data_IF_824773044767
#
_entry.id   IF_824773044767
#
_cell.length_a   1.000
_cell.length_b   1.000
_cell.length_c   1.000
_cell.angle_alpha   90.00
_cell.angle_beta   90.00
_cell.angle_gamma   90.00
#
_symmetry.space_group_name_H-M   'P 1'
#
loop_
_entity.id
_entity.type
_entity.pdbx_description
1 polymer ?
#
# COMPACT_ATOMS: atom_id res chain seq x y z
N UNK A 1 -16.42 -3.59 -51.42
CA UNK A 1 -16.32 -2.68 -50.28
C UNK A 1 -16.77 -3.45 -49.16
N UNK A 2 -15.44 -3.58 -48.19
CA UNK A 2 -15.67 -4.20 -46.63
C UNK A 2 -15.54 -3.47 -45.99
N UNK A 3 -16.51 -3.91 -44.83
CA UNK A 3 -16.88 -3.38 -43.58
C UNK A 3 -15.94 -2.88 -42.80
N UNK A 4 -15.50 -1.91 -42.08
CA UNK A 4 -14.85 -1.36 -41.01
C UNK A 4 -14.86 -2.00 -39.50
N UNK A 5 -15.52 -3.20 -39.36
CA UNK A 5 -15.95 -3.47 -37.69
C UNK A 5 -15.62 -4.92 -37.52
N UNK A 6 -14.85 -5.43 -38.07
CA UNK A 6 -14.13 -6.99 -37.82
C UNK A 6 -12.82 -6.95 -37.13
N UNK A 7 -13.07 -6.09 -35.92
CA UNK A 7 -12.13 -6.06 -35.02
C UNK A 7 -12.07 -7.64 -34.18
N UNK A 8 -11.14 -8.93 -34.71
CA UNK A 8 -11.31 -9.36 -34.04
C UNK A 8 -10.19 -9.89 -32.36
N UNK A 9 -10.89 -9.37 -31.66
CA UNK A 9 -10.51 -8.86 -30.27
C UNK A 9 -10.27 -10.90 -29.78
N UNK A 10 -9.16 -11.16 -29.64
CA UNK A 10 -8.95 -11.98 -29.20
C UNK A 10 -9.17 -13.00 -27.85
N UNK A 11 -10.37 -13.21 -27.10
CA UNK A 11 -11.22 -13.40 -26.16
C UNK A 11 -12.14 -14.49 -26.56
N UNK A 12 -11.86 -15.78 -26.19
CA UNK A 12 -12.72 -16.85 -26.32
C UNK A 12 -13.64 -16.38 -25.30
N UNK A 13 -14.79 -16.46 -26.07
CA UNK A 13 -16.07 -16.52 -25.12
C UNK A 13 -17.07 -17.72 -25.19
N UNK A 14 -16.78 -18.37 -23.97
CA UNK A 14 -17.11 -19.88 -24.05
C UNK A 14 -18.69 -19.63 -23.33
N UNK A 15 -20.09 -19.19 -24.61
CA UNK A 15 -21.38 -18.85 -24.07
C UNK A 15 -22.13 -20.18 -24.50
N UNK A 16 -22.87 -21.35 -23.31
CA UNK A 16 -23.41 -22.20 -23.30
C UNK A 16 -24.43 -21.92 -23.10
N UNK A 17 -25.68 -21.35 -23.89
CA UNK A 17 -26.70 -20.84 -23.75
C UNK A 17 -27.96 -22.29 -23.55
N UNK A 18 -28.33 -22.52 -22.42
CA UNK A 18 -29.73 -23.74 -22.37
C UNK A 18 -30.80 -22.58 -21.96
N UNK A 19 -31.93 -22.46 -22.75
CA UNK A 19 -32.82 -21.45 -22.92
C UNK A 19 -34.29 -22.38 -22.38
N UNK A 20 -34.68 -21.87 -21.19
CA UNK A 20 -35.86 -21.52 -20.76
C UNK A 20 -37.42 -22.70 -20.84
N UNK A 21 -37.94 -22.81 -20.12
CA UNK A 21 -38.94 -21.69 -19.45
C UNK A 21 -39.67 -22.73 -17.96
N UNK A 22 -40.00 -21.96 -17.03
CA UNK A 22 -41.36 -21.53 -16.27
C UNK A 22 -41.25 -22.98 -14.91
N UNK A 23 -41.73 -22.13 -13.55
CA UNK A 23 -42.77 -21.74 -13.06
C UNK A 23 -42.70 -21.44 -12.05
N UNK A 24 -43.06 -20.06 -11.11
CA UNK A 24 -43.37 -19.75 -10.07
C UNK A 24 -44.18 -20.33 -9.11
N UNK A 25 -44.22 -20.54 -7.64
CA UNK A 25 -44.67 -20.20 -6.82
C UNK A 25 -44.13 -20.61 -5.42
N UNK A 26 -44.78 -19.75 -4.31
CA UNK A 26 -44.32 -19.19 -3.03
C UNK A 26 -44.83 -20.36 -2.45
N UNK A 27 -44.50 -20.69 -1.23
CA UNK A 27 -44.80 -20.33 -0.04
C UNK A 27 -44.21 -21.65 1.22
N UNK A 28 -43.66 -20.62 2.52
CA UNK A 28 -43.86 -20.95 4.34
C UNK A 28 -43.28 -21.62 5.29
N UNK A 29 -42.39 -21.19 5.30
CA UNK A 29 -42.37 -21.73 7.29
C UNK A 29 -42.06 -23.65 7.50
N UNK A 30 -40.74 -23.34 8.22
CA UNK A 30 -40.85 -23.68 9.54
C UNK A 30 -39.48 -24.58 10.14
N UNK A 31 -39.29 -24.61 11.76
CA UNK A 31 -38.06 -24.49 12.37
C UNK A 31 -37.40 -26.01 12.68
N UNK A 32 -36.09 -25.87 13.03
CA UNK A 32 -35.27 -26.60 13.63
C UNK A 32 -35.05 -28.02 13.59
N UNK A 33 -33.66 -28.58 13.59
CA UNK A 33 -32.42 -29.22 14.47
C UNK A 33 -31.14 -29.36 13.86
N UNK A 34 -30.79 -29.70 14.78
CA UNK A 34 -29.03 -29.72 14.88
C UNK A 34 -28.69 -31.38 14.78
N UNK A 35 -27.15 -31.29 14.04
CA UNK A 35 -26.32 -32.65 14.09
C UNK A 35 -25.61 -33.04 12.77
N UNK A 36 -24.30 -32.30 12.32
CA UNK A 36 -23.53 -33.11 12.25
C UNK A 36 -23.57 -34.72 11.83
N UNK A 37 -22.93 -35.25 10.80
CA UNK A 37 -21.94 -36.37 10.54
C UNK A 37 -22.03 -36.78 9.10
N UNK A 38 -20.75 -36.83 8.23
CA UNK A 38 -19.86 -37.57 8.02
C UNK A 38 -19.89 -37.03 5.93
N UNK A 39 -19.06 -36.27 5.39
CA UNK A 39 -19.59 -36.75 3.78
C UNK A 39 -18.36 -37.32 3.57
N UNK A 40 -18.14 -38.14 2.44
CA UNK A 40 -17.53 -39.52 2.16
C UNK A 40 -16.37 -38.87 1.24
N UNK A 41 -15.51 -39.77 1.03
CA UNK A 41 -14.08 -39.31 0.37
C UNK A 41 -14.40 -38.92 -1.44
N UNK A 42 -13.84 -37.58 -2.02
CA UNK A 42 -12.90 -38.25 -3.49
C UNK A 42 -11.32 -37.33 -3.18
N UNK A 43 -10.75 -38.47 -3.07
CA UNK A 43 -9.28 -38.71 -3.05
C UNK A 43 -8.64 -37.66 -4.48
N UNK A 44 -7.58 -36.46 -4.00
CA UNK A 44 -6.90 -35.91 -5.54
C UNK A 44 -5.69 -35.97 -5.10
N UNK A 45 -4.82 -37.01 -5.85
CA UNK A 45 -3.25 -36.96 -5.10
C UNK A 45 -2.41 -36.33 -5.36
N UNK A 46 -1.80 -35.41 -4.47
CA UNK A 46 -0.63 -34.51 -4.43
C UNK A 46 0.62 -35.66 -4.63
N UNK A 47 0.44 -35.59 -5.73
CA UNK A 47 2.05 -35.75 -6.32
C UNK A 47 3.03 -34.33 -5.75
N UNK A 48 4.16 -35.05 -5.56
CA UNK A 48 5.26 -34.47 -4.70
C UNK A 48 6.32 -33.67 -5.69
N UNK A 49 6.83 -32.51 -4.90
CA UNK A 49 7.82 -31.79 -5.79
C UNK A 49 9.20 -33.21 -5.94
N UNK A 50 9.65 -32.83 -6.60
CA UNK A 50 10.88 -33.11 -7.65
C UNK A 50 12.04 -31.79 -7.43
N UNK A 51 13.08 -31.81 -6.57
CA UNK A 51 14.41 -30.33 -7.39
C UNK A 51 14.79 -31.84 -8.45
N UNK A 52 15.01 -30.89 -9.71
CA UNK A 52 15.84 -31.20 -10.96
C UNK A 52 16.49 -30.07 -10.83
N UNK A 53 17.99 -30.57 -10.71
CA UNK A 53 19.14 -29.56 -11.26
C UNK A 53 19.17 -29.79 -12.81
N UNK A 54 18.87 -29.20 -14.15
CA UNK A 54 19.05 -29.27 -14.91
C UNK A 54 18.68 -28.10 -16.14
N UNK A 55 19.48 -27.53 -16.75
CA UNK A 55 19.64 -26.45 -18.06
C UNK A 55 18.47 -26.82 -19.01
N UNK A 56 17.13 -27.17 -18.91
CA UNK A 56 15.84 -27.76 -19.95
C UNK A 56 15.50 -26.27 -20.60
N UNK A 57 15.32 -25.44 -21.49
CA UNK A 57 15.19 -24.83 -22.33
C UNK A 57 13.98 -24.77 -22.65
N UNK A 58 12.36 -24.70 -22.34
CA UNK A 58 11.43 -25.13 -22.55
C UNK A 58 11.14 -24.57 -24.16
N UNK A 59 11.31 -25.77 -24.72
CA UNK A 59 11.00 -25.28 -26.16
C UNK A 59 9.91 -24.33 -26.80
N UNK A 60 9.78 -23.40 -26.45
CA UNK A 60 8.47 -22.59 -26.96
C UNK A 60 7.87 -22.22 -28.75
N UNK A 61 6.67 -22.83 -28.36
CA UNK A 61 5.93 -23.28 -29.87
C UNK A 61 6.35 -21.65 -30.92
N UNK A 62 6.32 -22.03 -32.27
CA UNK A 62 6.50 -20.89 -32.98
C UNK A 62 5.12 -20.00 -32.81
N UNK A 63 4.05 -20.36 -32.37
CA UNK A 63 3.47 -19.15 -31.98
C UNK A 63 3.30 -18.34 -30.96
N UNK A 64 3.75 -19.21 -29.81
CA UNK A 64 4.65 -18.53 -28.30
C UNK A 64 5.87 -17.30 -28.87
N UNK A 65 6.58 -18.00 -29.81
CA UNK A 65 7.86 -17.33 -30.50
C UNK A 65 7.21 -15.42 -31.17
N UNK A 66 6.60 -15.96 -31.72
CA UNK A 66 5.99 -14.46 -32.46
C UNK A 66 5.22 -14.01 -31.98
N UNK A 67 4.22 -14.30 -30.65
CA UNK A 67 3.75 -13.47 -29.71
C UNK A 67 4.82 -13.37 -28.92
N UNK A 68 5.88 -13.60 -28.53
CA UNK A 68 7.13 -12.72 -27.86
C UNK A 68 7.67 -11.67 -28.18
N UNK A 69 7.75 -11.69 -29.90
CA UNK A 69 8.03 -10.38 -30.51
C UNK A 69 7.48 -9.39 -31.00
N UNK A 70 6.25 -9.64 -30.52
CA UNK A 70 5.37 -8.76 -30.65
C UNK A 70 5.43 -6.86 -30.74
N UNK A 71 5.67 -6.13 -31.64
CA UNK A 71 6.11 -4.66 -31.19
C UNK A 71 5.20 -4.16 -30.07
N UNK A 72 3.66 -4.69 -29.76
CA UNK A 72 2.68 -4.83 -28.64
C UNK A 72 3.07 -4.70 -27.52
N UNK A 73 4.06 -6.27 -27.50
CA UNK A 73 4.74 -6.39 -26.20
C UNK A 73 5.49 -5.59 -25.74
N UNK A 74 6.64 -5.41 -27.09
CA UNK A 74 7.18 -4.37 -26.50
C UNK A 74 6.83 -3.08 -25.71
N UNK A 75 6.24 -1.92 -26.64
CA UNK A 75 5.22 -0.52 -26.31
C UNK A 75 4.82 -1.43 -24.50
N UNK A 76 4.34 -1.75 -24.29
CA UNK A 76 3.56 -2.91 -23.25
C UNK A 76 4.93 -2.70 -21.81
N UNK A 77 6.19 -3.80 -22.03
CA UNK A 77 7.29 -3.65 -21.30
C UNK A 77 7.51 -2.10 -21.03
N UNK A 78 7.82 -1.35 -22.36
CA UNK A 78 8.68 0.16 -22.66
C UNK A 78 7.36 0.75 -21.42
N UNK A 79 6.32 1.13 -21.58
CA UNK A 79 5.27 1.59 -20.54
C UNK A 79 5.08 0.91 -19.05
N UNK A 80 5.38 -0.03 -19.02
CA UNK A 80 6.19 -0.39 -17.93
C UNK A 80 7.16 -0.13 -16.93
N UNK A 81 8.13 0.01 -17.69
CA UNK A 81 9.70 0.48 -17.21
C UNK A 81 9.29 1.58 -17.03
N UNK A 82 9.03 2.86 -17.80
CA UNK A 82 8.56 3.93 -17.66
C UNK A 82 7.98 4.69 -16.40
N UNK A 83 6.62 3.69 -16.10
CA UNK A 83 5.69 3.65 -15.11
C UNK A 83 6.67 3.58 -13.74
N UNK A 84 7.34 2.44 -13.77
CA UNK A 84 8.43 1.66 -12.82
C UNK A 84 9.45 3.12 -12.16
N UNK A 85 9.75 3.44 -13.54
CA UNK A 85 11.09 4.56 -12.99
C UNK A 85 10.11 6.10 -12.73
N UNK A 86 9.10 6.51 -13.34
CA UNK A 86 8.10 7.62 -12.74
C UNK A 86 7.59 7.25 -11.29
N UNK A 87 7.59 6.20 -10.56
CA UNK A 87 7.50 5.92 -8.99
C UNK A 87 8.53 5.90 -8.36
N UNK A 88 9.63 5.81 -8.70
CA UNK A 88 10.43 5.56 -7.91
C UNK A 88 11.08 7.27 -7.89
N UNK A 89 11.05 7.66 -9.15
CA UNK A 89 11.63 9.58 -9.34
C UNK A 89 10.94 10.40 -8.40
N UNK A 90 9.47 9.74 -7.87
CA UNK A 90 8.38 10.97 -7.24
C UNK A 90 8.73 11.10 -5.68
N UNK A 91 9.72 10.00 -5.40
CA UNK A 91 9.98 10.32 -4.06
C UNK A 91 11.23 11.25 -4.22
N UNK A 92 12.32 11.81 -5.17
CA UNK A 92 13.27 12.57 -5.07
C UNK A 92 12.28 13.89 -5.99
N UNK A 93 11.24 14.19 -6.48
CA UNK A 93 10.93 14.84 -6.54
C UNK A 93 10.87 16.33 -6.06
N UNK A 94 10.07 17.34 -6.60
CA UNK A 94 9.73 18.68 -5.43
C UNK A 94 8.70 18.69 -5.01
N UNK A 95 8.38 18.93 -3.85
CA UNK A 95 6.80 19.17 -3.63
C UNK A 95 5.78 19.82 -4.11
N UNK A 96 6.12 20.50 -5.40
CA UNK A 96 5.02 20.96 -6.05
C UNK A 96 4.50 19.86 -6.69
N UNK A 97 5.29 18.39 -7.63
CA UNK A 97 5.17 17.60 -8.15
C UNK A 97 4.39 16.69 -7.49
N UNK A 98 5.10 16.67 -6.05
CA UNK A 98 4.03 15.52 -5.21
C UNK A 98 3.38 16.08 -5.04
N UNK A 99 2.47 16.79 -4.43
CA UNK A 99 1.33 17.73 -4.68
C UNK A 99 0.56 17.28 -5.97
N UNK A 100 0.76 17.54 -7.13
CA UNK A 100 0.19 17.31 -8.28
C UNK A 100 -0.42 15.71 -8.60
N UNK A 101 0.80 15.11 -8.09
CA UNK A 101 0.60 13.51 -8.26
C UNK A 101 -0.40 13.03 -7.22
N UNK A 102 -0.79 13.62 -6.13
CA UNK A 102 -1.75 13.35 -4.83
C UNK A 102 -2.64 13.45 -5.57
N UNK A 103 -2.84 15.36 -6.32
CA UNK A 103 -4.24 15.70 -6.60
C UNK A 103 -4.85 15.02 -7.60
N UNK A 104 -3.94 14.54 -8.56
CA UNK A 104 -4.09 13.45 -9.58
C UNK A 104 -4.62 12.48 -9.16
N UNK A 105 -4.37 11.56 -8.27
CA UNK A 105 -4.67 10.30 -7.61
C UNK A 105 -5.93 10.50 -6.73
N UNK A 106 -6.29 11.28 -5.93
CA UNK A 106 -7.30 11.76 -5.39
C UNK A 106 -8.36 12.09 -6.36
N UNK A 107 -8.60 12.11 -7.53
CA UNK A 107 -9.11 12.74 -8.57
C UNK A 107 -9.92 11.21 -9.13
N UNK A 108 -8.57 10.61 -9.31
CA UNK A 108 -8.96 9.35 -10.22
C UNK A 108 -9.74 8.37 -9.43
N UNK A 109 -9.86 8.43 -8.01
CA UNK A 109 -10.32 7.78 -7.27
C UNK A 109 -11.75 8.23 -6.69
N UNK A 110 -11.56 9.43 -7.16
CA UNK A 110 -13.15 10.11 -6.51
C UNK A 110 -13.77 10.75 -7.12
N UNK A 111 -14.22 9.94 -9.11
CA UNK A 111 -14.82 10.69 -9.80
C UNK A 111 -16.12 11.22 -10.01
N UNK A 112 -16.95 11.13 -8.69
CA UNK A 112 -18.15 11.37 -8.40
C UNK A 112 -18.24 12.45 -7.82
N UNK A 113 -17.12 13.20 -6.98
CA UNK A 113 -16.82 14.49 -6.42
C UNK A 113 -16.68 15.75 -6.69
N UNK A 114 -17.83 16.73 -6.47
CA UNK A 114 -17.52 17.70 -6.92
C UNK A 114 -16.44 18.32 -7.11
N UNK A 115 -15.93 19.45 -7.44
CA UNK A 115 -14.49 20.63 -7.45
C UNK A 115 -14.33 21.23 -6.43
N UNK A 116 -15.79 21.36 -5.71
CA UNK A 116 -15.52 22.09 -4.28
C UNK A 116 -15.18 21.10 -2.88
N UNK A 117 -15.68 19.86 -2.94
CA UNK A 117 -14.86 18.36 -2.08
C UNK A 117 -13.72 17.93 -2.53
N UNK A 118 -13.18 18.05 -3.60
CA UNK A 118 -11.79 17.60 -3.86
C UNK A 118 -10.76 18.44 -3.75
N UNK A 119 -11.16 19.76 -3.04
CA UNK A 119 -10.08 21.10 -3.23
C UNK A 119 -9.80 20.56 -1.50
N UNK A 120 -11.05 19.87 -0.81
CA UNK A 120 -10.95 20.18 0.74
C UNK A 120 -9.64 18.96 0.94
N UNK A 121 -9.90 17.89 -0.14
CA UNK A 121 -8.65 16.91 -0.17
C UNK A 121 -7.19 16.57 -0.45
N UNK A 122 -7.28 18.16 -1.29
CA UNK A 122 -6.29 18.34 -2.09
C UNK A 122 -5.05 18.40 -0.99
N UNK A 123 -3.64 18.04 -0.78
CA UNK A 123 -2.43 18.57 -0.21
C UNK A 123 -1.92 20.24 -1.00
N UNK A 124 -1.08 20.89 0.23
CA UNK A 124 -0.84 22.00 -0.40
C UNK A 124 0.73 21.72 -0.34
N UNK A 125 1.36 22.70 -0.81
CA UNK A 125 2.54 22.18 -0.81
C UNK A 125 3.61 22.40 0.21
N UNK A 126 2.51 23.32 1.07
CA UNK A 126 3.83 23.89 2.64
C UNK A 126 3.09 22.34 3.62
N UNK A 127 2.43 21.31 3.39
CA UNK A 127 2.37 20.57 3.72
C UNK A 127 3.42 19.44 3.54
N UNK A 128 4.40 19.21 2.76
CA UNK A 128 5.68 18.78 2.36
C UNK A 128 6.52 19.44 2.83
N UNK A 129 7.94 18.96 3.14
CA UNK A 129 9.28 19.29 3.20
C UNK A 129 9.96 18.67 2.15
N UNK A 130 10.34 19.32 1.39
CA UNK A 130 11.83 18.87 -0.19
C UNK A 130 12.48 18.09 0.51
N UNK A 131 12.55 16.94 -0.26
CA UNK A 131 13.72 15.31 0.29
C UNK A 131 14.96 16.12 -0.96
N UNK A 132 14.59 16.54 -2.14
CA UNK A 132 15.36 16.07 -3.40
C UNK A 132 16.79 16.70 -2.78
N UNK A 133 17.57 17.16 -1.82
CA UNK A 133 18.61 17.48 -1.30
C UNK A 133 18.95 15.93 -0.59
N UNK A 134 18.95 15.11 -0.88
CA UNK A 134 19.29 13.41 -0.54
C UNK A 134 19.76 13.44 -1.72
N UNK A 135 20.84 13.27 -1.64
CA UNK A 135 21.99 12.98 -2.93
C UNK A 135 22.09 11.20 -3.09
N UNK A 136 21.78 10.51 -1.64
CA UNK A 136 22.00 8.88 -1.79
C UNK A 136 21.17 8.25 -2.47
N UNK A 137 21.04 7.42 -2.71
CA UNK A 137 20.10 6.06 -3.22
C UNK A 137 19.41 5.85 -1.97
N UNK A 138 17.78 6.14 -2.41
CA UNK A 138 16.60 5.52 -1.74
C UNK A 138 16.67 4.09 -1.24
N UNK A 139 17.31 3.84 -0.86
CA UNK A 139 17.68 2.30 -0.04
C UNK A 139 17.41 2.06 1.13
N UNK A 140 17.03 0.84 1.93
CA UNK A 140 17.08 0.41 2.85
C UNK A 140 17.69 0.80 3.88
N UNK A 141 18.89 0.52 3.10
CA UNK A 141 20.30 1.17 3.97
C UNK A 141 21.08 2.28 4.18
N UNK A 142 20.22 3.26 3.35
CA UNK A 142 20.49 4.87 3.51
C UNK A 142 19.29 5.13 4.28
N UNK A 143 18.19 4.95 4.81
CA UNK A 143 17.02 5.25 5.25
C UNK A 143 17.55 5.43 6.69
N UNK A 144 18.17 5.32 7.58
CA UNK A 144 18.86 5.66 8.89
C UNK A 144 19.39 7.20 8.55
N UNK A 145 20.25 7.36 7.64
CA UNK A 145 21.14 8.92 7.05
C UNK A 145 20.40 9.64 6.66
N UNK A 146 18.91 9.04 6.11
CA UNK A 146 17.98 10.16 5.58
C UNK A 146 17.22 10.57 6.39
N UNK A 147 16.76 9.85 7.89
CA UNK A 147 15.59 10.08 8.75
C UNK A 147 16.42 10.86 9.52
N UNK A 148 17.59 10.79 10.11
CA UNK A 148 18.76 11.64 10.69
C UNK A 148 18.89 13.12 10.08
N UNK A 149 18.64 13.13 8.04
CA UNK A 149 19.32 14.52 7.77
C UNK A 149 17.98 15.33 7.72
N UNK A 150 16.51 14.62 8.13
CA UNK A 150 15.51 15.43 7.35
C UNK A 150 14.33 15.67 8.17
N UNK A 151 14.53 14.30 9.24
CA UNK A 151 13.71 14.56 10.35
C UNK A 151 14.23 15.55 11.65
N UNK A 152 13.37 16.39 11.75
CA UNK A 152 13.34 17.89 12.98
C UNK A 152 12.36 17.29 14.20
N UNK A 153 11.63 17.09 14.01
CA UNK A 153 10.49 16.53 14.87
C UNK A 153 10.90 15.22 15.99
N UNK A 154 10.32 15.70 17.28
CA UNK A 154 10.76 14.53 18.42
C UNK A 154 10.64 13.37 18.03
N UNK A 155 9.34 13.43 17.38
CA UNK A 155 8.78 12.03 16.99
C UNK A 155 8.62 11.68 14.97
N UNK A 156 8.89 10.67 14.89
CA UNK A 156 7.75 10.62 13.45
C UNK A 156 7.67 9.39 13.27
N UNK A 157 6.69 9.33 12.49
CA UNK A 157 5.66 8.58 11.96
C UNK A 157 5.64 8.03 10.44
N UNK A 158 6.18 6.75 10.25
CA UNK A 158 7.12 6.17 9.07
C UNK A 158 5.76 5.04 8.10
N UNK A 159 5.15 5.46 7.20
CA UNK A 159 4.36 4.74 6.79
C UNK A 159 4.71 3.80 5.35
N UNK A 160 4.71 2.56 5.24
CA UNK A 160 5.07 2.06 4.91
C UNK A 160 4.52 1.21 4.16
N UNK A 161 4.19 0.34 2.70
CA UNK A 161 3.13 -0.42 2.05
C UNK A 161 2.65 -1.88 2.96
N UNK A 162 3.81 -2.28 3.14
CA UNK A 162 3.43 -3.86 3.94
C UNK A 162 3.88 -3.97 5.49
N UNK A 163 3.33 -5.16 5.92
CA UNK A 163 3.89 -5.21 7.07
C UNK A 163 5.70 -5.93 7.14
N UNK A 164 5.61 -6.60 6.11
CA UNK A 164 6.93 -7.03 5.64
C UNK A 164 7.73 -6.19 6.32
N UNK A 165 7.88 -4.69 4.81
CA UNK A 165 8.49 -3.35 4.97
C UNK A 165 8.42 -2.94 6.31
N UNK A 166 7.82 -2.69 6.65
CA UNK A 166 7.30 -2.01 8.33
C UNK A 166 8.65 -2.94 9.35
N UNK A 167 8.71 -4.21 8.71
CA UNK A 167 9.50 -4.85 10.47
C UNK A 167 10.84 -4.57 9.26
N UNK A 168 11.39 -4.43 8.21
CA UNK A 168 12.39 -3.97 7.66
C UNK A 168 12.93 -2.83 8.12
N UNK A 169 12.32 -1.54 7.98
CA UNK A 169 12.72 -0.47 8.81
C UNK A 169 12.45 -0.37 10.35
N UNK A 170 11.78 -0.83 10.69
CA UNK A 170 12.43 -1.52 12.16
C UNK A 170 13.55 -1.50 12.08
N UNK A 171 13.94 -2.37 11.84
CA UNK A 171 15.46 -3.34 11.91
C UNK A 171 16.58 -2.19 11.92
N UNK A 172 16.37 -1.49 10.30
CA UNK A 172 17.23 -0.33 10.18
C UNK A 172 17.26 1.01 11.24
N UNK A 173 16.11 1.24 11.88
CA UNK A 173 16.13 2.34 12.54
C UNK A 173 16.63 1.93 14.57
N UNK A 174 17.84 0.46 14.16
CA UNK A 174 17.99 -0.14 15.88
C UNK A 174 16.77 -0.58 16.27
N UNK A 175 15.58 -1.07 15.60
CA UNK A 175 14.57 -1.85 16.29
C UNK A 175 14.42 -1.14 17.97
N UNK A 176 14.00 -2.06 18.97
CA UNK A 176 12.59 -1.60 19.88
C UNK A 176 13.89 -0.84 20.51
N UNK A 177 14.85 -0.04 20.43
CA UNK A 177 15.70 1.12 21.25
C UNK A 177 14.74 2.38 21.09
N UNK A 178 14.90 2.61 19.25
CA UNK A 178 14.17 3.86 18.99
C UNK A 178 13.12 4.09 18.06
N UNK A 179 12.62 2.55 17.64
CA UNK A 179 11.14 2.21 17.06
C UNK A 179 10.35 1.47 17.65
N UNK A 180 9.22 1.31 16.85
CA UNK A 180 7.85 0.88 17.36
C UNK A 180 7.08 0.15 16.22
N UNK A 181 7.09 -1.30 16.21
CA UNK A 181 6.20 -1.69 14.84
C UNK A 181 4.72 -1.72 15.32
N UNK A 182 3.90 -0.84 14.23
CA UNK A 182 2.68 -1.03 14.57
C UNK A 182 1.89 -1.68 13.93
N UNK A 183 1.95 -2.64 13.66
CA UNK A 183 1.06 -3.75 12.53
C UNK A 183 0.74 -5.08 12.76
N UNK A 184 -0.49 -5.20 11.39
CA UNK A 184 -1.67 -6.35 11.94
C UNK A 184 -0.89 -7.70 12.42
N UNK A 185 -0.31 -8.07 12.76
CA UNK A 185 0.28 -9.08 13.21
C UNK A 185 0.38 -8.94 14.82
N UNK A 186 0.25 -7.94 15.34
CA UNK A 186 -0.31 -7.73 16.78
C UNK A 186 -1.37 -7.65 16.88
N UNK A 187 -1.78 -8.13 18.22
CA UNK A 187 -3.28 -7.51 18.44
C UNK A 187 -3.69 -5.64 18.45
N UNK A 188 -4.57 -5.16 18.21
CA UNK A 188 -4.65 -3.94 18.33
C UNK A 188 -4.68 -3.52 19.86
N UNK A 189 -5.02 -4.13 20.17
CA UNK A 189 -5.36 -3.55 21.99
C UNK A 189 -3.90 -3.46 22.63
N UNK A 190 -2.54 -4.50 22.31
CA UNK A 190 -1.44 -4.66 22.50
C UNK A 190 -0.84 -3.20 22.25
N UNK A 191 -0.60 -2.99 20.44
CA UNK A 191 -0.12 -1.49 19.95
C UNK A 191 -1.42 -0.50 20.56
N UNK A 192 -2.11 -0.40 20.77
CA UNK A 192 -2.71 1.04 21.61
C UNK A 192 -1.93 0.69 23.17
N UNK A 193 -2.16 0.06 23.65
CA UNK A 193 -1.21 -0.27 25.18
C UNK A 193 0.31 0.42 24.77
N UNK A 194 0.79 0.17 24.00
CA UNK A 194 2.35 0.20 23.52
C UNK A 194 2.27 1.93 23.01
N UNK A 195 1.56 2.51 22.15
CA UNK A 195 1.60 3.76 22.08
C UNK A 195 1.35 4.71 23.43
N UNK A 196 0.13 4.40 24.01
CA UNK A 196 -0.43 4.81 25.59
C UNK A 196 0.83 5.13 26.31
N UNK A 197 1.61 3.97 26.21
CA UNK A 197 2.82 3.81 27.48
C UNK A 197 4.33 4.86 27.05
N UNK A 198 3.91 4.86 25.67
CA UNK A 198 4.88 5.92 24.95
C UNK A 198 4.54 7.57 24.82
N UNK A 199 3.05 7.59 25.09
CA UNK A 199 2.96 9.14 24.77
C UNK A 199 2.50 9.56 26.33
N UNK A 200 2.10 9.02 27.43
CA UNK A 200 1.81 9.42 28.29
C UNK A 200 2.51 9.31 30.13
N UNK A 201 4.02 8.33 30.04
CA UNK A 201 5.17 8.33 30.45
C UNK A 201 5.61 9.54 30.62
N UNK A 202 5.67 10.33 32.06
CA UNK A 202 6.47 11.09 32.34
C UNK A 202 8.28 10.40 32.67
N UNK A 203 9.21 10.93 32.09
CA UNK A 203 10.47 11.27 32.90
C UNK A 203 11.44 10.10 33.14
N UNK A 204 10.72 9.27 33.54
CA UNK A 204 11.56 8.15 34.35
C UNK A 204 11.60 6.90 33.80
N UNK A 205 12.76 6.39 33.32
CA UNK A 205 13.45 5.11 33.01
C UNK A 205 13.20 4.86 31.35
N UNK A 206 13.71 4.90 30.63
CA UNK A 206 14.29 3.95 29.19
C UNK A 206 13.11 4.11 28.27
N UNK A 207 12.08 4.44 28.24
CA UNK A 207 10.73 4.62 27.31
C UNK A 207 11.02 5.82 26.54
N UNK A 208 12.06 7.06 27.19
CA UNK A 208 12.40 8.24 26.69
C UNK A 208 13.31 8.08 25.03
N UNK A 209 13.47 6.84 24.40
CA UNK A 209 13.96 7.12 23.53
C UNK A 209 13.15 6.25 21.95
N UNK A 210 12.33 6.35 22.21
CA UNK A 210 11.46 5.88 20.66
C UNK A 210 11.05 7.46 20.33
N UNK A 211 11.52 7.41 18.98
CA UNK A 211 11.74 8.23 18.23
C UNK A 211 10.62 7.76 16.85
N UNK A 212 10.64 7.07 16.47
CA UNK A 212 10.22 6.47 15.18
C UNK A 212 8.83 5.45 15.98
N UNK A 213 7.63 6.01 14.99
CA UNK A 213 6.46 4.65 14.59
C UNK A 213 6.55 4.24 13.47
N UNK A 214 6.55 3.11 13.21
CA UNK A 214 6.66 2.16 11.68
C UNK A 214 5.12 1.19 11.29
N UNK A 215 4.46 2.08 10.61
CA UNK A 215 3.08 1.29 10.39
C UNK A 215 2.64 1.53 8.73
N UNK A 216 1.97 0.54 8.39
CA UNK A 216 1.08 0.53 7.12
C UNK A 216 -0.33 1.63 7.48
N UNK A 217 -0.46 2.15 6.43
CA UNK A 217 -1.76 3.13 6.47
C UNK A 217 -2.95 2.68 7.48
N UNK A 218 -3.10 1.71 6.75
CA UNK A 218 -4.44 1.09 7.31
C UNK A 218 -4.63 0.65 8.68
N UNK A 219 -3.20 0.12 9.37
CA UNK A 219 -2.76 0.42 10.79
C UNK A 219 -3.69 1.37 11.18
N UNK A 220 -2.59 2.28 10.81
CA UNK A 220 -2.88 3.70 11.25
C UNK A 220 -3.89 3.93 11.14
N UNK A 221 -5.00 4.11 10.51
CA UNK A 221 -6.48 4.56 10.52
C UNK A 221 -6.90 3.98 11.81
N UNK A 222 -6.99 2.34 12.03
CA UNK A 222 -7.95 1.48 12.97
C UNK A 222 -6.77 2.32 14.28
N UNK A 223 -6.01 2.68 14.97
CA UNK A 223 -5.19 3.37 15.74
C UNK A 223 -5.75 4.73 15.80
N UNK A 224 -5.95 5.64 14.84
CA UNK A 224 -6.61 6.62 15.31
C UNK A 224 -8.36 6.49 15.33
N UNK A 225 -8.23 5.63 14.70
CA UNK A 225 -10.31 5.74 15.18
C UNK A 225 -10.36 5.44 16.55
N UNK A 226 -9.61 4.48 17.22
CA UNK A 226 -8.97 3.93 18.66
C UNK A 226 -8.81 5.09 19.94
N UNK A 227 -7.82 6.08 18.95
CA UNK A 227 -6.52 6.72 20.08
C UNK A 227 -6.70 7.95 19.23
N UNK A 228 -6.76 9.19 20.27
CA UNK A 228 -5.94 11.19 19.66
C UNK A 228 -4.80 10.62 19.86
N UNK A 229 -4.01 9.67 20.48
CA UNK A 229 -2.94 10.00 21.37
C UNK A 229 -1.25 10.89 19.87
N UNK A 230 -1.60 10.01 18.85
CA UNK A 230 -0.55 11.49 18.32
C UNK A 230 -1.17 12.65 17.66
N UNK A 231 -2.22 12.89 17.50
CA UNK A 231 -3.03 14.71 17.67
C UNK A 231 -2.74 15.14 19.08
N UNK A 232 -2.40 14.50 19.94
CA UNK A 232 -2.13 15.97 21.64
C UNK A 232 -1.10 16.29 21.54
N UNK A 233 -1.04 17.17 22.00
CA UNK A 233 0.33 17.95 22.69
C UNK A 233 0.89 18.78 21.57
N UNK A 234 1.84 20.14 21.67
CA UNK A 234 2.23 20.98 20.83
C UNK A 234 3.50 20.92 20.22
N UNK A 235 4.16 18.91 20.38
CA UNK A 235 5.01 19.17 19.66
C UNK A 235 5.17 18.63 18.60
N UNK A 236 6.00 18.85 17.25
CA UNK A 236 5.74 18.79 16.15
C UNK A 236 5.97 17.06 15.82
N UNK A 237 5.27 16.57 14.43
CA UNK A 237 5.43 15.67 14.04
C UNK A 237 5.66 15.18 12.28
N UNK A 238 6.96 14.54 12.35
CA UNK A 238 7.21 14.30 10.65
C UNK A 238 6.39 13.07 10.49
N UNK A 239 5.97 12.74 9.51
CA UNK A 239 5.33 11.43 8.47
C UNK A 239 6.70 11.66 7.37
N UNK A 240 6.98 9.99 7.39
CA UNK A 240 7.93 9.63 6.49
C UNK A 240 6.80 8.84 5.26
N UNK A 241 7.06 9.37 4.44
CA UNK A 241 6.21 8.00 3.36
C UNK A 241 6.95 7.26 2.71
N UNK A 242 7.46 6.05 2.80
CA UNK A 242 8.29 4.91 2.67
C UNK A 242 7.74 4.48 1.06
N UNK A 243 8.03 5.42 -0.02
CA UNK A 243 7.56 5.88 -1.93
C UNK A 243 8.80 5.91 -2.25
N UNK A 244 9.41 4.78 -2.19
CA UNK A 244 11.06 4.65 -2.99
C UNK A 244 10.70 2.73 -3.24
N UNK A 245 10.05 2.57 -2.27
CA UNK A 245 10.38 0.93 -2.03
C UNK A 245 9.46 0.54 -3.27
N UNK A 246 9.87 -0.18 -3.47
CA UNK A 246 9.13 -1.42 -4.85
C UNK A 246 8.31 -2.63 -4.14
N UNK A 247 7.46 -3.14 -4.13
CA UNK A 247 7.05 -4.49 -4.17
C UNK A 247 7.58 -5.59 -5.48
N UNK A 248 7.20 -7.14 -5.69
CA UNK A 248 7.76 -8.11 -6.38
C UNK A 248 6.42 -7.32 -7.55
N UNK A 249 5.19 -6.81 -7.51
CA UNK A 249 4.82 -6.51 -8.45
C UNK A 249 4.50 -4.96 -9.19
N UNK A 250 5.61 -4.49 -8.55
CA UNK A 250 6.23 -3.01 -8.51
C UNK A 250 5.31 -1.65 -8.23
N UNK A 251 4.61 -2.12 -7.57
CA UNK A 251 3.95 -1.07 -6.47
C UNK A 251 4.80 -0.22 -5.58
N UNK A 252 4.22 0.64 -5.21
CA UNK A 252 4.90 1.43 -4.78
C UNK A 252 3.88 1.44 -2.74
N UNK A 253 3.91 2.07 -1.96
CA UNK A 253 3.12 3.08 -0.91
C UNK A 253 2.10 3.62 -1.88
N UNK A 254 2.21 4.27 -2.56
CA UNK A 254 1.69 5.30 -3.18
C UNK A 254 0.90 5.67 -4.90
N UNK A 255 1.08 3.73 -5.27
CA UNK A 255 -0.08 3.32 -5.78
C UNK A 255 -0.29 1.83 -6.02
N UNK A 256 -0.35 1.76 -4.62
CA UNK A 256 -1.32 0.57 -3.98
C UNK A 256 -2.59 0.95 -3.83
N UNK A 257 -3.45 -0.38 -3.87
CA UNK A 257 -4.99 -0.04 -3.69
C UNK A 257 -5.18 0.63 -2.18
N UNK A 258 -4.52 0.74 -1.28
CA UNK A 258 -4.61 1.42 -0.13
C UNK A 258 -4.24 2.96 -0.41
N UNK A 259 -3.81 3.49 -1.25
CA UNK A 259 -3.51 4.94 -1.66
C UNK A 259 -4.54 5.79 -0.71
N UNK A 260 -5.86 5.14 -0.57
CA UNK A 260 -6.84 6.51 -0.27
C UNK A 260 -6.48 6.50 1.09
N UNK A 261 -6.67 5.49 1.24
CA UNK A 261 -6.12 5.47 3.08
C UNK A 261 -5.12 6.08 3.63
N UNK A 262 -3.92 5.94 2.76
CA UNK A 262 -2.94 7.15 2.93
C UNK A 262 -3.43 8.07 2.98
N UNK A 263 -3.90 8.71 1.98
CA UNK A 263 -4.63 9.93 1.71
C UNK A 263 -5.77 10.64 2.96
N UNK A 264 -6.09 9.19 3.38
CA UNK A 264 -7.39 10.05 5.00
C UNK A 264 -6.39 10.16 6.06
N UNK A 265 -5.41 8.69 6.08
CA UNK A 265 -4.41 9.18 7.14
C UNK A 265 -3.70 10.23 7.66
N UNK A 266 -3.27 11.22 6.11
CA UNK A 266 -2.03 11.79 6.45
C UNK A 266 -3.21 13.06 6.13
N UNK A 267 -4.54 13.53 5.71
CA UNK A 267 -5.32 14.57 6.22
C UNK A 267 -5.61 14.70 7.70
N UNK A 268 -6.30 13.49 8.25
CA UNK A 268 -6.44 13.27 9.38
C UNK A 268 -5.46 13.90 10.29
N UNK A 269 -4.25 13.65 9.76
CA UNK A 269 -3.01 14.16 10.87
C UNK A 269 -2.90 15.54 10.86
N UNK A 270 -3.04 16.04 9.47
CA UNK A 270 -2.92 17.85 9.21
C UNK A 270 -3.68 18.34 9.63
N UNK A 271 -5.59 18.00 9.92
CA UNK A 271 -6.08 18.46 10.41
C UNK A 271 -6.20 18.93 11.67
N UNK A 272 -6.20 17.50 12.11
CA UNK A 272 -6.21 17.55 13.77
C UNK A 272 -5.03 17.94 14.66
N UNK A 273 -3.90 18.01 13.92
CA UNK A 273 -2.61 18.49 14.34
C UNK A 273 -1.92 19.57 13.74
N UNK A 274 -1.30 20.64 14.50
CA UNK A 274 -1.43 21.66 13.64
C UNK A 274 0.35 21.53 13.44
N UNK A 275 0.77 20.81 13.84
CA UNK A 275 2.45 21.05 13.22
C UNK A 275 2.60 19.69 12.73
N UNK A 276 2.51 19.27 11.31
CA UNK A 276 2.95 18.28 11.20
C UNK A 276 3.25 18.67 9.85
N UNK A 277 4.50 17.36 8.91
CA UNK A 277 5.13 17.61 7.98
C UNK A 277 5.75 16.35 7.44
N UNK A 278 5.46 16.84 5.70
CA UNK A 278 4.94 15.52 4.99
C UNK A 278 6.66 15.14 4.18
N UNK A 279 7.15 13.90 4.85
CA UNK A 279 8.18 13.82 3.93
C UNK A 279 8.54 12.82 3.13
N UNK A 280 8.36 12.63 1.56
CA UNK A 280 8.58 11.32 0.99
C UNK A 280 10.36 10.81 0.94
N UNK A 281 10.52 9.70 1.07
CA UNK A 281 11.58 8.52 1.13
C UNK A 281 11.36 7.75 0.05
#
# INVERSE_FOLDING_TARGET
MSNPDDLEDGLLYDYQSDTEPNHIEEDSLSEETDKIDKADEVTIDRKRVVEDNGDEKKVLSKRQKKLLNSSLRDKKKELFEYEIERRKSLARSSPEVIVDYFAASIREKNPNLSALELDDLYFKKMDFISTEKFEKDRSLTNFPEFVSQFTKAPRALILSMSNMRVADIFRSLNGSKNCVKLFSKNKLKDDLATVERIFVKNANEKTQSTKYFSSTPTRMSKIFESSDLFFQGKEKLDVILDASYLDPKKNTLLSSENTMILCQVLKLLLEKKSSVKILLY
#
